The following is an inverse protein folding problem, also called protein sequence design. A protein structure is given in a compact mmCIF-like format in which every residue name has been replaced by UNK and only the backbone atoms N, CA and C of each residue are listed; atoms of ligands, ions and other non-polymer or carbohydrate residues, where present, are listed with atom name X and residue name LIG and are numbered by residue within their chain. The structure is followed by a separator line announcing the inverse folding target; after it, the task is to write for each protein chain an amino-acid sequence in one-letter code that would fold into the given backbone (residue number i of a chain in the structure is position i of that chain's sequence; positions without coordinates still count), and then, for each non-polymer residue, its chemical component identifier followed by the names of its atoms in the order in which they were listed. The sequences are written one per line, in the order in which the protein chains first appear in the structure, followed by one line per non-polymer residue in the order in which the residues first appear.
data_IF_867604983046
#
_entry.id   IF_867604983046
#
_cell.length_a   1.000
_cell.length_b   1.000
_cell.length_c   1.000
_cell.angle_alpha   90.00
_cell.angle_beta   90.00
_cell.angle_gamma   90.00
#
_symmetry.space_group_name_H-M   'P 1'
#
loop_
_entity.id
_entity.type
_entity.pdbx_description
1 polymer ?
#
# COMPACT_ATOMS: atom_id res chain seq x y z
N UNK A 1 -1.27 -2.48 -16.54
CA UNK A 1 -0.61 -1.90 -15.10
C UNK A 1 -0.34 -0.33 -15.50
N UNK A 2 -1.10 0.26 -14.41
CA UNK A 2 -0.60 1.66 -14.66
C UNK A 2 0.41 2.58 -13.30
N UNK A 3 1.21 3.21 -13.64
CA UNK A 3 2.68 3.21 -13.41
C UNK A 3 2.81 4.98 -12.45
N UNK A 4 2.05 5.08 -11.41
CA UNK A 4 2.11 6.45 -10.97
C UNK A 4 3.24 6.98 -10.54
N UNK A 5 4.37 6.15 -9.67
CA UNK A 5 5.17 6.46 -9.11
C UNK A 5 6.36 5.32 -9.35
N UNK A 6 7.88 5.34 -9.72
CA UNK A 6 8.67 4.43 -9.99
C UNK A 6 10.00 4.63 -9.26
N UNK A 7 11.21 4.23 -9.02
CA UNK A 7 12.27 4.42 -9.01
C UNK A 7 13.49 4.60 -9.92
N UNK A 8 13.79 5.93 -10.15
CA UNK A 8 15.09 5.78 -11.56
C UNK A 8 15.58 4.58 -11.99
N UNK A 9 16.65 3.90 -10.75
CA UNK A 9 16.93 2.58 -11.22
C UNK A 9 16.99 1.69 -11.35
N UNK A 10 14.96 1.43 -11.04
CA UNK A 10 14.66 0.19 -10.79
C UNK A 10 15.25 -0.07 -9.27
N UNK A 11 13.82 -0.75 -8.46
CA UNK A 11 14.09 -1.69 -7.50
C UNK A 11 14.13 -3.36 -7.55
N UNK A 12 13.89 -3.59 -6.42
CA UNK A 12 14.04 -5.38 -6.49
C UNK A 12 12.98 -5.91 -7.06
N UNK A 13 11.99 -5.27 -7.68
CA UNK A 13 10.77 -5.49 -8.70
C UNK A 13 9.51 -6.79 -7.88
N UNK A 14 9.66 -6.48 -6.31
CA UNK A 14 8.67 -7.13 -5.75
C UNK A 14 7.24 -6.26 -5.77
N UNK A 15 7.09 -5.36 -6.16
CA UNK A 15 5.55 -4.80 -6.33
C UNK A 15 5.11 -5.08 -7.94
N UNK A 16 6.11 -5.38 -9.09
CA UNK A 16 5.65 -6.33 -10.25
C UNK A 16 5.33 -7.70 -9.59
N UNK A 17 6.01 -7.91 -8.87
CA UNK A 17 5.80 -9.58 -8.26
C UNK A 17 4.50 -9.60 -7.27
N UNK A 18 3.85 -8.82 -6.39
CA UNK A 18 3.12 -8.44 -5.50
C UNK A 18 1.63 -8.22 -6.99
N UNK A 19 1.98 -7.69 -7.72
CA UNK A 19 0.51 -7.59 -8.75
C UNK A 19 0.39 -8.70 -9.94
N UNK A 20 1.69 -9.55 -9.88
CA UNK A 20 1.31 -10.98 -10.41
C UNK A 20 0.68 -11.66 -9.51
N UNK A 21 0.74 -11.85 -8.62
CA UNK A 21 0.20 -12.66 -7.41
C UNK A 21 -1.40 -11.80 -7.37
N UNK A 22 -1.85 -10.49 -7.33
CA UNK A 22 -3.34 -10.40 -7.78
C UNK A 22 -3.61 -10.54 -8.84
N UNK A 23 -2.89 -10.36 -9.85
CA UNK A 23 -3.02 -10.85 -11.40
C UNK A 23 -4.02 -12.07 -11.66
N UNK A 24 -3.42 -13.38 -10.77
CA UNK A 24 -3.33 -15.15 -10.47
C UNK A 24 -4.74 -14.73 -9.95
N UNK A 25 -4.97 -14.28 -9.06
CA UNK A 25 -6.57 -13.79 -8.28
C UNK A 25 -7.38 -13.87 -9.16
N UNK A 26 -7.17 -12.26 -9.53
CA UNK A 26 -8.24 -11.28 -9.84
C UNK A 26 -7.59 -10.33 -11.21
N UNK A 27 -7.70 -11.73 -12.28
CA UNK A 27 -7.25 -11.25 -13.74
C UNK A 27 -7.81 -10.47 -14.54
N UNK A 28 -9.15 -9.69 -14.14
CA UNK A 28 -9.72 -8.74 -14.46
C UNK A 28 -10.03 -7.67 -13.54
N UNK A 29 -8.67 -7.61 -12.64
CA UNK A 29 -9.12 -6.33 -12.01
C UNK A 29 -7.80 -4.79 -12.64
N UNK A 30 -8.12 -3.51 -13.05
CA UNK A 30 -7.13 -2.88 -13.40
C UNK A 30 -5.95 -2.72 -12.17
N UNK A 31 -4.38 -2.69 -12.54
CA UNK A 31 -3.78 -3.04 -11.54
C UNK A 31 -3.26 -1.61 -11.42
N UNK A 32 -2.55 -0.51 -10.73
CA UNK A 32 -1.63 0.35 -10.62
C UNK A 32 -0.62 0.28 -9.58
N UNK A 33 0.73 1.06 -9.82
CA UNK A 33 1.76 0.98 -8.93
C UNK A 33 1.82 1.94 -8.45
N UNK A 34 2.79 2.48 -6.99
CA UNK A 34 3.22 3.13 -6.81
C UNK A 34 4.51 3.00 -5.91
N UNK A 35 5.32 3.66 -5.60
CA UNK A 35 7.05 3.17 -4.79
C UNK A 35 6.59 4.01 -3.58
N UNK A 36 6.74 3.08 -2.49
CA UNK A 36 6.73 3.90 -1.23
C UNK A 36 8.63 4.14 -0.85
N UNK A 37 9.63 3.92 -1.69
CA UNK A 37 10.95 4.10 -1.10
C UNK A 37 11.61 6.34 -1.29
N UNK A 38 11.03 6.69 -1.97
CA UNK A 38 11.23 7.90 -2.26
C UNK A 38 11.19 8.63 -1.21
N UNK A 39 10.00 8.97 -0.17
CA UNK A 39 10.37 9.27 1.20
C UNK A 39 9.01 8.94 2.10
N UNK A 40 8.65 9.09 3.03
CA UNK A 40 7.44 8.62 4.01
C UNK A 40 6.44 9.83 3.33
N UNK A 41 6.46 11.19 3.02
CA UNK A 41 6.21 11.72 2.43
C UNK A 41 5.32 11.62 1.11
N UNK A 42 6.03 11.17 0.53
CA UNK A 42 5.76 10.74 -0.73
C UNK A 42 5.26 9.39 -0.85
N UNK A 43 5.15 8.44 0.09
CA UNK A 43 4.41 7.23 0.04
C UNK A 43 3.47 7.62 0.34
N UNK A 44 2.95 8.55 1.67
CA UNK A 44 1.74 9.18 1.88
C UNK A 44 1.10 10.05 0.95
N UNK A 45 1.55 10.80 -0.32
CA UNK A 45 0.93 11.22 -1.26
C UNK A 45 0.53 10.11 -2.38
N UNK A 46 1.55 8.96 -2.30
CA UNK A 46 1.06 7.96 -3.39
C UNK A 46 -0.04 7.27 -2.85
N UNK A 47 -0.09 6.90 -1.88
CA UNK A 47 -1.51 6.32 -1.27
C UNK A 47 -2.93 7.15 -1.60
N UNK A 48 -2.62 8.34 -1.56
CA UNK A 48 -3.85 9.09 -2.53
C UNK A 48 -4.13 9.34 -3.55
N UNK A 49 -2.89 9.66 -4.57
CA UNK A 49 -2.74 9.35 -5.87
C UNK A 49 -3.45 8.11 -6.05
N UNK A 50 -3.11 7.37 -5.68
CA UNK A 50 -3.57 5.72 -6.05
C UNK A 50 -5.07 5.10 -5.60
N UNK A 51 -5.82 6.41 -4.59
CA UNK A 51 -7.24 6.28 -4.31
C UNK A 51 -7.68 7.35 -5.33
N UNK A 52 -6.73 8.47 -6.20
CA UNK A 52 -7.38 9.46 -7.21
C UNK A 52 -7.60 8.64 -8.50
N UNK A 53 -6.34 7.87 -8.36
CA UNK A 53 -6.93 6.35 -9.84
C UNK A 53 -7.73 5.27 -9.91
N UNK A 54 -8.40 5.97 -9.11
CA UNK A 54 -9.71 4.72 -8.62
C UNK A 54 -9.50 3.71 -7.98
N UNK A 55 -8.58 3.71 -6.73
CA UNK A 55 -7.93 1.83 -6.34
C UNK A 55 -9.12 2.06 -5.28
N UNK A 56 -9.53 0.58 -5.35
CA UNK A 56 -10.49 0.72 -4.29
C UNK A 56 -10.11 -0.53 -3.29
N UNK A 57 -8.78 -1.08 -3.28
CA UNK A 57 -7.92 -1.92 -2.11
C UNK A 57 -6.68 -1.07 -2.94
N UNK A 58 -5.61 -1.07 -1.78
CA UNK A 58 -4.84 -0.27 -1.75
C UNK A 58 -3.47 -1.46 -0.90
N UNK A 59 -2.46 -1.80 -0.91
CA UNK A 59 -1.60 -2.96 -0.38
C UNK A 59 -0.55 -2.25 -0.40
N UNK A 60 0.10 -2.19 1.01
CA UNK A 60 1.87 -2.35 1.01
C UNK A 60 2.18 -3.36 1.58
N UNK A 61 3.81 -3.18 1.36
CA UNK A 61 4.83 -4.30 2.53
C UNK A 61 5.70 -3.76 3.22
N UNK A 62 6.20 -2.31 2.77
CA UNK A 62 6.71 -1.46 3.82
C UNK A 62 5.90 -0.89 5.29
N UNK A 63 7.21 -0.63 6.55
CA UNK A 63 7.56 -0.19 7.15
C UNK A 63 8.53 1.03 7.44
N UNK A 64 7.94 2.44 7.85
CA UNK A 64 9.62 3.04 8.19
C UNK A 64 9.55 2.94 10.02
N UNK A 65 10.75 2.73 10.04
CA UNK A 65 11.50 3.03 11.02
C UNK A 65 11.45 4.41 12.24
N UNK A 66 10.73 5.21 11.43
CA UNK A 66 10.35 6.62 11.52
C UNK A 66 9.29 6.70 12.03
N UNK A 67 8.39 5.99 11.87
CA UNK A 67 6.53 6.23 11.76
C UNK A 67 6.76 6.00 13.50
N UNK A 68 5.33 7.15 13.55
CA UNK A 68 5.21 7.12 15.02
C UNK A 68 4.69 6.47 15.52
N UNK A 69 5.11 5.53 16.83
CA UNK A 69 4.22 4.62 17.48
C UNK A 69 2.84 5.06 18.31
N UNK A 70 2.55 6.08 18.46
CA UNK A 70 1.81 6.68 19.28
C UNK A 70 0.42 7.61 19.13
N UNK A 71 1.10 8.19 17.70
CA UNK A 71 0.58 9.19 17.54
C UNK A 71 0.75 9.25 15.59
N UNK A 72 -0.24 9.84 14.89
CA UNK A 72 -0.97 9.14 13.93
C UNK A 72 0.47 10.28 12.78
N UNK A 73 1.08 9.30 12.26
CA UNK A 73 2.19 9.37 11.46
C UNK A 73 1.35 10.03 9.89
N UNK A 74 2.52 10.65 9.11
CA UNK A 74 1.26 11.40 7.82
C UNK A 74 1.17 10.42 6.79
N UNK A 75 1.63 8.98 6.31
CA UNK A 75 0.98 8.17 6.18
C UNK A 75 -0.37 7.41 6.63
N UNK A 76 -0.52 6.82 7.97
CA UNK A 76 -1.41 6.90 8.91
C UNK A 76 -2.58 7.74 8.66
N UNK A 77 -2.27 8.99 8.42
CA UNK A 77 -3.60 10.26 7.91
C UNK A 77 -4.40 9.71 6.69
N UNK A 78 -3.04 9.79 6.01
CA UNK A 78 -3.15 9.30 4.23
C UNK A 78 -3.73 8.02 4.17
N UNK A 79 -3.72 7.02 5.14
CA UNK A 79 -4.45 5.30 5.35
C UNK A 79 -6.28 5.64 5.60
N UNK A 80 -5.96 6.76 6.62
CA UNK A 80 -7.57 7.14 7.05
C UNK A 80 -8.16 8.16 6.26
N UNK A 81 -7.43 8.73 5.65
CA UNK A 81 -8.07 9.79 4.43
C UNK A 81 -8.36 8.43 2.66
N UNK A 82 -8.30 7.49 2.57
CA UNK A 82 -9.04 6.63 1.83
C UNK A 82 -9.55 5.42 2.07
N UNK A 83 -9.46 5.42 3.43
CA UNK A 83 -10.46 4.68 4.04
C UNK A 83 -11.73 4.84 4.47
N UNK A 84 -11.75 6.04 4.77
CA UNK A 84 -13.03 7.49 4.85
C UNK A 84 -13.26 7.15 3.81
N UNK A 85 -12.56 7.34 2.25
CA UNK A 85 -13.12 7.74 0.92
C UNK A 85 -13.62 5.87 0.60
N UNK A 86 -13.75 4.74 1.39
CA UNK A 86 -14.42 3.68 1.22
C UNK A 86 -13.24 2.76 0.52
N UNK A 87 -11.86 3.30 0.23
CA UNK A 87 -11.10 2.04 -0.23
C UNK A 87 -10.74 1.16 1.02
N UNK A 88 -10.30 -0.07 0.92
CA UNK A 88 -9.55 -1.21 1.69
C UNK A 88 -8.18 -0.91 1.77
N UNK A 89 -7.80 -0.58 3.15
CA UNK A 89 -6.14 -0.68 2.99
C UNK A 89 -5.75 -1.63 3.85
N UNK A 90 -4.35 -2.65 3.12
CA UNK A 90 -4.19 -3.82 3.14
C UNK A 90 -2.27 -3.47 4.02
N UNK A 91 -2.07 -3.46 5.24
CA UNK A 91 -0.73 -3.55 5.26
C UNK A 91 0.03 -5.16 5.81
N UNK A 92 1.63 -5.43 5.17
CA UNK A 92 2.21 -6.03 5.46
C UNK A 92 2.11 -6.45 7.42
N UNK A 93 2.38 -7.94 7.99
CA UNK A 93 2.61 -7.76 9.05
C UNK A 93 4.01 -7.48 9.46
N UNK A 94 4.82 -7.46 8.34
CA UNK A 94 6.52 -7.08 8.48
C UNK A 94 6.69 -8.94 8.21
N UNK A 95 8.37 -8.72 8.07
CA UNK A 95 9.20 -9.57 8.33
C UNK A 95 10.51 -10.24 9.37
N UNK A 96 10.10 -9.01 10.45
CA UNK A 96 10.90 -9.16 11.89
C UNK A 96 10.33 -9.86 12.49
N UNK A 97 11.22 -10.61 12.77
CA UNK A 97 11.35 -11.98 14.23
C UNK A 97 11.37 -11.23 15.52
N UNK A 98 10.06 -11.14 15.83
CA UNK A 98 9.47 -10.64 17.00
C UNK A 98 9.92 -8.86 17.29
N UNK A 99 9.33 -8.19 16.76
CA UNK A 99 8.46 -6.48 17.63
C UNK A 99 7.05 -6.92 17.87
N UNK A 100 6.83 -6.38 19.06
CA UNK A 100 5.34 -6.76 19.47
C UNK A 100 4.50 -5.05 18.79
N UNK A 101 4.04 -5.70 17.98
CA UNK A 101 2.83 -4.19 17.89
C UNK A 101 1.72 -4.95 17.13
N UNK A 102 0.63 -4.06 18.73
CA UNK A 102 -0.68 -4.36 18.84
C UNK A 102 -1.91 -4.80 18.16
N UNK A 103 -2.93 -5.07 18.37
CA UNK A 103 -3.75 -6.27 17.73
C UNK A 103 -4.21 -5.77 16.11
N UNK A 104 -4.06 -5.74 14.85
CA UNK A 104 -4.99 -5.86 13.95
C UNK A 104 -6.53 -6.23 13.55
N UNK A 105 -6.96 -4.84 13.65
CA UNK A 105 -8.46 -4.71 13.49
C UNK A 105 -8.83 -5.34 12.04
N UNK A 106 -9.65 -6.78 11.88
CA UNK A 106 -9.72 -7.38 11.25
C UNK A 106 -11.08 -6.80 10.84
N UNK A 107 -11.50 -6.77 8.99
CA UNK A 107 -13.02 -6.86 8.54
C UNK A 107 -12.58 -6.99 7.13
N UNK A 108 -13.24 -7.71 6.27
CA UNK A 108 -13.06 -8.15 4.98
C UNK A 108 -14.19 -8.14 4.70
N UNK A 109 -14.04 -6.95 3.52
CA UNK A 109 -15.15 -6.54 2.38
C UNK A 109 -14.45 -6.50 0.62
N UNK A 110 -15.03 -7.49 -0.10
CA UNK A 110 -14.41 -7.53 -1.60
C UNK A 110 -15.08 -6.52 -2.49
N UNK A 111 -15.03 -6.13 -3.02
CA UNK A 111 -15.38 -5.26 -4.85
C UNK A 111 -14.60 -4.24 -5.29
N UNK A 112 -13.89 -5.26 -6.32
CA UNK A 112 -13.15 -4.68 -7.21
C UNK A 112 -12.21 -3.09 -7.56
N UNK A 113 -11.15 -3.48 -7.32
CA UNK A 113 -9.51 -3.10 -8.19
C UNK A 113 -8.75 -2.52 -6.90
N UNK A 114 -7.63 -3.51 -7.28
CA UNK A 114 -6.54 -3.57 -6.53
C UNK A 114 -5.63 -3.21 -6.51
N UNK A 115 -4.65 -2.27 -5.97
CA UNK A 115 -3.30 -1.61 -6.34
C UNK A 115 -2.07 -1.49 -5.18
N UNK A 116 -1.10 -1.56 -5.83
CA UNK A 116 -0.18 -2.01 -4.44
C UNK A 116 1.27 -1.53 -4.57
N UNK A 117 1.97 -0.77 -3.12
CA UNK A 117 3.68 -0.53 -3.32
C UNK A 117 4.40 -1.41 -2.69
N UNK A 118 5.91 -1.08 -3.23
CA UNK A 118 6.68 -1.79 -3.05
C UNK A 118 7.88 -2.31 -2.08
N UNK A 119 8.12 -3.04 -1.81
CA UNK A 119 9.35 -3.32 -0.54
C UNK A 119 10.87 -2.95 -1.70
#
# INVERSE_FOLDING_TARGET
MDVLDDLPSGGADEGRGMLQLVHSVAPAASLSFATAFNSESSFAQNILDLRTAGADVIVDDISYFAEPFFQEGPVANAVATVTAAGASYISSAGNRRHIELGPAVRRSVLHKRCQFAEC
#
